data_IF_643739902227
#
_entry.id   IF_643739902227
#
_cell.length_a   1.000
_cell.length_b   1.000
_cell.length_c   1.000
_cell.angle_alpha   90.00
_cell.angle_beta   90.00
_cell.angle_gamma   90.00
#
_symmetry.space_group_name_H-M   'P 1'
#
loop_
_entity.id
_entity.type
_entity.pdbx_description
1 polymer ?
#
# COMPACT_ATOMS: atom_id res chain seq x y z
N UNK A 1 4.31 12.13 -28.62
CA UNK A 1 3.10 11.84 -28.22
C UNK A 1 2.03 11.38 -28.60
N UNK A 2 1.46 10.55 -28.31
CA UNK A 2 0.47 9.60 -28.98
C UNK A 2 -1.22 10.16 -28.64
N UNK A 3 -1.47 10.58 -29.82
CA UNK A 3 -2.65 11.18 -29.49
C UNK A 3 -3.95 10.25 -30.21
N UNK A 4 -4.36 9.95 -29.11
CA UNK A 4 -6.11 8.86 -29.86
C UNK A 4 -7.03 9.72 -30.42
N UNK A 5 -7.35 9.71 -31.71
CA UNK A 5 -8.70 9.75 -31.71
C UNK A 5 -9.69 9.71 -31.55
N UNK A 6 -10.76 10.60 -31.42
CA UNK A 6 -12.29 10.20 -30.54
C UNK A 6 -13.07 9.28 -30.26
N UNK A 7 -12.57 8.52 -31.79
CA UNK A 7 -13.45 7.30 -32.29
C UNK A 7 -12.85 6.14 -32.63
N UNK A 8 -11.56 5.99 -31.61
CA UNK A 8 -10.60 4.49 -31.85
C UNK A 8 -11.12 3.95 -30.80
N UNK A 9 -10.98 2.29 -30.85
CA UNK A 9 -10.92 1.50 -29.60
C UNK A 9 -9.82 1.26 -28.39
N UNK A 10 -10.06 1.81 -27.45
CA UNK A 10 -9.35 1.91 -26.41
C UNK A 10 -9.31 4.02 -25.75
N UNK A 11 -10.07 4.53 -26.99
CA UNK A 11 -10.36 5.96 -26.20
C UNK A 11 -11.37 5.97 -25.73
N UNK A 12 -10.51 6.57 -24.22
CA UNK A 12 -11.08 7.16 -22.54
C UNK A 12 -11.30 8.47 -22.58
N UNK A 13 -12.42 9.44 -22.41
CA UNK A 13 -12.66 10.33 -22.25
C UNK A 13 -11.93 10.68 -21.31
N UNK A 14 -11.33 12.36 -20.85
CA UNK A 14 -10.78 12.56 -19.78
C UNK A 14 -11.99 12.29 -18.22
N UNK A 15 -13.05 12.73 -18.43
CA UNK A 15 -13.81 12.07 -17.69
C UNK A 15 -13.97 11.43 -17.07
N UNK A 16 -13.89 10.10 -17.48
CA UNK A 16 -14.26 8.47 -17.44
C UNK A 16 -12.36 8.56 -16.95
N UNK A 17 -11.46 8.75 -17.43
CA UNK A 17 -9.82 8.64 -16.68
C UNK A 17 -10.42 8.91 -15.12
N UNK A 18 -10.99 10.48 -14.80
CA UNK A 18 -10.98 11.23 -13.49
C UNK A 18 -11.97 10.13 -12.68
N UNK A 19 -13.24 9.21 -13.58
CA UNK A 19 -14.01 8.20 -12.69
C UNK A 19 -13.00 7.21 -12.37
N UNK A 20 -12.29 6.64 -12.99
CA UNK A 20 -10.90 5.14 -12.68
C UNK A 20 -10.01 5.32 -11.65
N UNK A 21 -9.42 6.27 -11.98
CA UNK A 21 -8.51 6.91 -10.72
C UNK A 21 -9.02 7.19 -9.66
N UNK A 22 -10.34 8.30 -9.33
CA UNK A 22 -10.90 8.31 -8.41
C UNK A 22 -11.50 6.87 -7.76
N UNK A 23 -12.44 5.78 -8.62
CA UNK A 23 -12.24 4.73 -8.15
C UNK A 23 -10.91 3.74 -7.52
N UNK A 24 -10.19 3.87 -8.26
CA UNK A 24 -8.72 2.98 -7.99
C UNK A 24 -8.88 3.49 -6.63
N UNK A 25 -8.47 5.05 -5.99
CA UNK A 25 -7.76 5.16 -4.78
C UNK A 25 -9.17 4.54 -3.67
N UNK A 26 -10.63 5.01 -4.06
CA UNK A 26 -11.64 4.58 -3.21
C UNK A 26 -11.09 2.66 -2.84
N UNK A 27 -10.91 2.04 -3.60
CA UNK A 27 -10.42 0.81 -3.54
C UNK A 27 -8.90 0.48 -2.86
N UNK A 28 -8.38 1.12 -3.27
CA UNK A 28 -6.92 1.44 -2.26
C UNK A 28 -7.07 1.46 -0.64
N UNK A 29 -8.19 2.57 -0.62
CA UNK A 29 -8.45 2.61 0.76
C UNK A 29 -8.86 2.05 1.48
N UNK A 30 -9.71 0.91 0.61
CA UNK A 30 -10.26 -0.49 1.64
C UNK A 30 -9.47 -2.15 1.64
N UNK A 31 -8.55 -2.00 0.63
CA UNK A 31 -7.77 -2.76 0.50
C UNK A 31 -6.68 -2.89 1.64
N UNK A 32 -6.28 -4.46 2.27
CA UNK A 32 -5.57 -5.04 2.97
C UNK A 32 -3.92 -4.79 2.03
N UNK A 33 -4.00 -4.98 0.81
CA UNK A 33 -3.11 -5.74 0.08
C UNK A 33 -3.29 -5.12 -1.12
N UNK A 34 -2.04 -4.49 -1.86
CA UNK A 34 -2.23 -3.91 -3.10
C UNK A 34 -1.42 -5.05 -4.18
N UNK A 35 -2.16 -4.94 -5.37
CA UNK A 35 -1.79 -6.00 -6.55
C UNK A 35 -1.81 -4.96 -7.39
N UNK A 36 -0.35 -4.33 -8.27
CA UNK A 36 -0.66 -3.92 -9.62
C UNK A 36 0.21 -4.55 -10.35
N UNK A 37 -0.38 -4.20 -11.75
CA UNK A 37 0.31 -4.75 -13.27
C UNK A 37 0.70 -3.83 -13.74
N UNK A 38 2.00 -3.20 -14.12
CA UNK A 38 3.08 -2.37 -14.88
C UNK A 38 3.63 -2.77 -15.91
N UNK A 39 3.30 -4.31 -16.67
CA UNK A 39 3.57 -4.47 -17.84
C UNK A 39 3.92 -3.27 -19.71
N UNK A 40 2.61 -2.27 -19.08
CA UNK A 40 2.88 -1.13 -19.90
C UNK A 40 2.88 0.19 -18.94
N UNK A 41 3.95 0.84 -19.27
CA UNK A 41 4.47 1.96 -18.52
C UNK A 41 3.42 2.85 -18.57
N UNK A 42 3.15 3.21 -16.76
CA UNK A 42 1.84 4.14 -16.99
C UNK A 42 2.27 5.00 -15.43
N UNK A 43 2.19 6.39 -15.75
CA UNK A 43 1.93 7.34 -14.41
C UNK A 43 0.93 6.63 -13.27
N UNK A 44 -0.27 6.58 -13.99
CA UNK A 44 -1.18 6.29 -12.99
C UNK A 44 -0.69 5.15 -12.25
N UNK A 45 -0.10 4.10 -12.42
CA UNK A 45 0.03 2.75 -12.01
C UNK A 45 1.36 3.42 -11.05
N UNK A 46 1.68 4.24 -11.28
CA UNK A 46 2.84 4.69 -10.59
C UNK A 46 2.55 5.33 -9.37
N UNK A 47 1.45 6.45 -9.33
CA UNK A 47 1.14 7.10 -8.84
C UNK A 47 0.25 5.90 -7.41
N UNK A 48 -0.39 5.30 -7.87
CA UNK A 48 -1.39 4.25 -6.70
C UNK A 48 -0.72 3.45 -5.93
N UNK A 49 0.74 3.18 -7.02
CA UNK A 49 1.91 2.29 -5.92
C UNK A 49 2.49 3.01 -4.85
N UNK A 50 2.50 4.21 -5.09
CA UNK A 50 3.48 5.36 -4.18
C UNK A 50 2.43 5.57 -3.20
N UNK A 51 0.90 6.11 -3.13
CA UNK A 51 -0.08 6.06 -2.98
C UNK A 51 -0.85 4.97 -1.54
N UNK A 52 -0.20 3.98 -2.37
CA UNK A 52 -0.78 2.62 -1.44
C UNK A 52 0.52 2.37 -0.21
N UNK A 53 1.58 2.38 -0.45
CA UNK A 53 2.46 2.18 0.20
C UNK A 53 2.83 3.61 1.49
N UNK A 54 2.08 4.92 0.58
CA UNK A 54 1.88 6.02 1.96
C UNK A 54 0.99 5.70 2.86
N UNK A 55 -0.26 4.99 2.61
CA UNK A 55 -1.48 4.30 3.56
C UNK A 55 -0.43 2.89 3.94
N UNK A 56 0.73 2.37 4.17
CA UNK A 56 0.98 1.29 4.86
C UNK A 56 0.85 0.16 4.36
N UNK A 57 0.54 0.03 3.17
CA UNK A 57 -0.12 -1.28 2.05
C UNK A 57 0.42 -1.97 1.81
N UNK A 58 0.72 -3.50 1.91
CA UNK A 58 1.57 -3.99 1.60
C UNK A 58 1.27 -4.46 -0.25
N UNK A 59 2.31 -4.09 -1.32
CA UNK A 59 2.25 -3.59 -2.51
C UNK A 59 2.77 -4.77 -3.14
N UNK A 60 2.05 -5.65 -4.13
CA UNK A 60 3.07 -6.36 -5.28
C UNK A 60 2.70 -6.10 -6.71
N UNK A 61 4.18 -5.69 -6.99
CA UNK A 61 4.07 -5.22 -8.55
C UNK A 61 4.37 -6.13 -9.66
N UNK A 62 3.92 -6.80 -10.26
CA UNK A 62 4.17 -7.79 -11.37
C UNK A 62 4.52 -7.11 -12.57
N UNK A 63 5.38 -7.43 -13.32
CA UNK A 63 5.56 -6.68 -14.60
C UNK A 63 6.17 -8.03 -15.56
N UNK A 64 5.54 -7.92 -16.94
CA UNK A 64 5.94 -8.58 -18.10
C UNK A 64 7.51 -9.02 -18.16
N UNK A 65 8.08 -9.70 -18.17
CA UNK A 65 9.43 -9.82 -18.77
C UNK A 65 9.72 -9.08 -20.41
N UNK A 66 8.81 -9.20 -21.14
CA UNK A 66 8.87 -9.15 -22.76
C UNK A 66 7.76 -7.50 -22.52
N UNK A 67 7.44 -7.05 -21.81
CA UNK A 67 6.86 -5.63 -21.27
C UNK A 67 7.62 -4.81 -21.50
N UNK A 68 7.47 -3.58 -21.93
CA UNK A 68 7.92 -2.20 -21.92
C UNK A 68 9.10 -2.08 -20.76
N UNK A 69 10.62 -1.76 -21.56
CA UNK A 69 11.24 -1.62 -20.60
C UNK A 69 10.98 -0.14 -19.89
N UNK A 70 10.88 -0.46 -18.41
CA UNK A 70 10.64 0.63 -17.59
C UNK A 70 11.11 0.40 -16.31
N UNK A 71 12.05 1.41 -15.86
CA UNK A 71 12.69 1.47 -14.76
C UNK A 71 11.67 2.15 -13.61
N UNK A 72 10.44 1.57 -13.88
CA UNK A 72 9.03 1.69 -12.06
C UNK A 72 10.07 1.05 -11.01
N UNK A 73 10.30 1.72 -9.99
CA UNK A 73 10.49 0.94 -8.94
C UNK A 73 11.85 1.00 -8.30
N UNK A 74 12.65 1.26 -9.44
CA UNK A 74 14.16 1.32 -9.39
C UNK A 74 14.21 2.58 -8.49
N UNK A 75 14.70 2.37 -7.10
CA UNK A 75 14.83 3.58 -6.45
C UNK A 75 13.97 3.52 -4.80
N UNK A 76 12.57 2.61 -5.57
CA UNK A 76 11.49 2.59 -4.14
C UNK A 76 12.48 1.88 -3.26
N UNK A 77 12.84 1.72 -1.84
CA UNK A 77 12.94 1.25 -1.11
C UNK A 77 11.87 1.19 -0.13
N UNK A 78 11.71 0.06 -0.36
CA UNK A 78 9.96 -0.27 0.88
C UNK A 78 10.43 -1.70 1.17
N UNK A 79 9.98 -2.56 2.57
CA UNK A 79 9.44 -3.44 2.91
C UNK A 79 8.18 -3.92 2.52
N UNK A 80 7.56 -3.15 2.41
CA UNK A 80 6.30 -3.12 1.83
C UNK A 80 6.11 -3.42 0.36
N UNK A 81 6.88 -3.15 -0.83
CA UNK A 81 6.90 -3.46 -1.69
C UNK A 81 7.75 -4.74 -2.44
N UNK A 82 6.93 -5.39 -3.04
CA UNK A 82 7.76 -6.34 -3.42
C UNK A 82 7.87 -6.48 -5.31
N UNK A 83 8.46 -6.21 -6.11
CA UNK A 83 8.74 -6.05 -7.15
C UNK A 83 8.91 -7.40 -7.81
N UNK A 84 8.06 -8.44 -8.84
CA UNK A 84 8.35 -9.61 -9.31
C UNK A 84 8.18 -9.22 -11.16
N UNK A 85 9.51 -9.97 -11.90
CA UNK A 85 8.85 -9.58 -13.44
C UNK A 85 8.83 -11.71 -13.58
N UNK A 86 7.10 -11.60 -14.22
CA UNK A 86 6.82 -12.89 -14.55
C UNK A 86 7.14 -13.68 -16.33
N UNK A 87 7.37 -14.63 -16.66
CA UNK A 87 7.32 -14.84 -17.80
C UNK A 87 6.57 -15.73 -18.48
N UNK A 88 5.30 -16.35 -17.67
CA UNK A 88 4.23 -17.40 -17.60
C UNK A 88 3.38 -16.86 -16.69
N UNK A 89 2.22 -17.10 -17.16
CA UNK A 89 0.65 -16.84 -16.25
C UNK A 89 1.10 -17.69 -15.28
N UNK A 90 1.82 -18.88 -15.39
CA UNK A 90 1.60 -20.19 -13.77
C UNK A 90 2.50 -19.34 -12.87
N UNK A 91 3.38 -18.12 -13.36
CA UNK A 91 3.93 -17.49 -12.32
C UNK A 91 3.70 -16.60 -11.85
N UNK A 92 2.46 -16.16 -12.38
CA UNK A 92 1.79 -14.89 -11.55
C UNK A 92 0.72 -15.58 -10.03
N UNK A 93 0.32 -16.75 -10.52
CA UNK A 93 -0.49 -17.35 -9.55
C UNK A 93 0.25 -17.87 -8.69
N UNK A 94 1.48 -18.47 -8.52
CA UNK A 94 2.31 -18.53 -7.31
C UNK A 94 2.65 -17.15 -6.66
N UNK A 95 3.31 -16.61 -7.84
CA UNK A 95 3.79 -15.57 -6.79
C UNK A 95 3.15 -14.62 -6.17
N UNK A 96 1.31 -14.49 -6.61
CA UNK A 96 0.63 -13.74 -5.91
C UNK A 96 -0.35 -14.78 -4.32
N UNK A 97 0.06 -16.27 -4.76
CA UNK A 97 -0.13 -16.89 -3.71
C UNK A 97 0.81 -16.92 -2.73
N UNK A 98 2.11 -16.81 -2.84
CA UNK A 98 3.35 -16.51 -1.98
C UNK A 98 3.00 -15.39 -1.69
N UNK A 99 2.93 -14.06 -1.89
CA UNK A 99 2.55 -12.76 -1.18
C UNK A 99 1.39 -12.63 -0.14
N UNK A 100 0.43 -13.37 -0.99
CA UNK A 100 -1.09 -12.95 0.30
C UNK A 100 -0.43 -14.01 1.64
N UNK A 101 -0.02 -15.17 1.04
CA UNK A 101 0.02 -15.72 2.68
C UNK A 101 1.58 -15.28 3.35
N UNK A 102 1.98 -14.46 2.77
CA UNK A 102 3.11 -13.96 3.71
C UNK A 102 2.59 -12.49 4.51
N UNK A 103 2.04 -11.88 3.75
CA UNK A 103 1.20 -10.46 3.73
C UNK A 103 -0.55 -10.63 4.84
N UNK A 104 -0.66 -12.16 4.96
CA UNK A 104 -1.78 -12.52 5.94
C UNK A 104 -2.12 -11.53 7.17
N UNK A 105 -0.71 -12.39 7.34
CA UNK A 105 -0.67 -12.28 8.94
C UNK A 105 -0.04 -10.79 9.45
N UNK A 106 0.41 -9.98 8.48
CA UNK A 106 0.81 -8.67 8.62
C UNK A 106 -0.72 -7.80 8.74
N UNK A 107 -1.80 -7.98 7.61
CA UNK A 107 -3.14 -7.63 7.73
C UNK A 107 -3.72 -7.79 9.62
N UNK A 108 -3.58 -8.38 10.30
CA UNK A 108 -4.24 -8.58 11.34
C UNK A 108 -3.25 -7.77 12.23
N UNK A 109 -1.90 -7.40 12.39
CA UNK A 109 -1.73 -5.89 12.62
C UNK A 109 -1.82 -4.73 12.16
N UNK A 110 -3.28 -4.52 12.35
CA UNK A 110 -3.65 -3.24 12.23
C UNK A 110 -2.97 -2.08 12.84
N UNK A 111 -2.38 -0.92 11.56
CA UNK A 111 -1.61 0.17 11.97
C UNK A 111 -2.41 1.12 12.08
N UNK A 112 -2.27 1.71 13.02
CA UNK A 112 -3.01 3.41 13.34
C UNK A 112 -2.09 4.07 13.98
N UNK A 113 -2.09 5.17 12.60
CA UNK A 113 -1.43 6.25 12.69
C UNK A 113 -1.65 7.60 12.82
N UNK A 114 -1.78 8.51 14.19
CA UNK A 114 -2.31 9.88 15.10
C UNK A 114 -1.38 10.55 15.10
N UNK A 115 -1.39 11.81 15.48
CA UNK A 115 -0.81 13.00 15.40
C UNK A 115 -1.29 13.17 17.00
N UNK A 116 -0.11 13.64 17.43
CA UNK A 116 -0.12 13.66 19.10
C UNK A 116 0.51 15.10 19.41
N UNK A 117 0.04 15.95 20.71
CA UNK A 117 0.69 17.42 20.50
C UNK A 117 2.27 16.59 21.42
N UNK A 118 2.71 17.67 21.93
CA UNK A 118 3.69 17.74 22.95
C UNK A 118 3.70 17.00 24.08
N UNK A 119 2.56 17.66 24.64
CA UNK A 119 2.41 17.22 26.25
C UNK A 119 2.42 15.60 26.32
N UNK A 120 1.64 15.00 25.27
CA UNK A 120 1.35 13.65 25.15
C UNK A 120 2.79 12.58 24.60
N UNK A 121 3.42 14.00 23.50
CA UNK A 121 4.64 12.77 23.03
C UNK A 121 5.94 13.04 24.65
N UNK A 122 5.97 14.12 25.25
CA UNK A 122 6.76 13.48 26.60
C UNK A 122 6.34 13.06 27.48
N UNK A 123 5.11 12.64 27.90
CA UNK A 123 4.41 11.94 28.73
C UNK A 123 4.76 10.47 28.32
N UNK A 124 4.78 10.11 26.97
CA UNK A 124 5.07 9.15 26.76
C UNK A 124 6.58 8.40 26.35
N UNK A 125 7.34 9.45 26.03
CA UNK A 125 8.28 9.81 26.94
C UNK A 125 8.91 9.23 27.93
N UNK A 126 8.67 10.14 29.22
CA UNK A 126 8.81 9.64 30.55
C UNK A 126 8.40 8.54 30.80
N UNK A 127 7.22 8.25 31.22
CA UNK A 127 6.58 6.68 30.93
C UNK A 127 7.19 5.58 30.16
N UNK A 128 8.18 5.78 29.11
CA UNK A 128 8.67 4.25 28.36
C UNK A 128 9.51 4.68 28.88
N UNK A 129 10.80 5.21 29.65
CA UNK A 129 11.96 4.73 30.12
C UNK A 129 11.57 4.55 31.95
N UNK A 130 10.94 5.38 32.33
CA UNK A 130 10.39 4.62 33.51
C UNK A 130 9.60 3.37 33.47
N UNK A 131 9.35 2.81 32.82
CA UNK A 131 8.49 1.36 32.69
C UNK A 131 9.56 0.15 31.85
N UNK A 132 10.13 0.76 31.15
CA UNK A 132 11.00 0.08 30.59
C UNK A 132 10.48 -0.17 29.37
N UNK A 133 9.29 0.14 28.77
CA UNK A 133 8.40 -0.27 27.60
C UNK A 133 8.27 0.48 26.48
N UNK A 134 8.25 -0.08 25.68
CA UNK A 134 8.11 0.58 24.07
C UNK A 134 6.40 2.15 24.22
N UNK A 135 6.60 3.24 23.91
CA UNK A 135 5.63 3.85 24.02
C UNK A 135 4.21 2.99 23.21
N UNK A 136 4.31 2.61 21.94
CA UNK A 136 3.23 1.88 21.36
C UNK A 136 2.81 0.50 22.57
N UNK A 137 3.36 -0.05 23.44
CA UNK A 137 2.82 -0.94 24.08
C UNK A 137 2.36 -0.03 25.80
N UNK A 138 2.70 0.96 25.86
CA UNK A 138 1.79 2.00 27.00
C UNK A 138 0.65 2.78 26.29
N UNK A 139 0.83 2.94 24.94
CA UNK A 139 -0.39 3.21 24.55
C UNK A 139 -1.88 2.19 24.15
N UNK A 140 -1.12 1.26 23.79
CA UNK A 140 -2.66 -0.65 23.86
C UNK A 140 -2.29 -0.50 25.03
N UNK A 141 -1.61 -0.83 25.99
CA UNK A 141 -1.90 -0.71 27.55
C UNK A 141 -3.09 0.18 27.93
N UNK A 142 -2.84 1.33 27.61
CA UNK A 142 -3.76 2.30 28.25
C UNK A 142 -5.33 2.04 27.65
N UNK A 143 -4.86 1.82 26.04
CA UNK A 143 -6.56 1.56 25.21
C UNK A 143 -7.18 0.26 26.13
N UNK A 144 -6.41 -0.78 26.29
CA UNK A 144 -7.00 -1.81 26.53
C UNK A 144 -7.22 -1.88 28.26
N UNK A 145 -7.51 -1.26 28.96
CA UNK A 145 -7.54 -1.08 30.18
C UNK A 145 -8.75 -0.10 30.10
N UNK A 146 -8.54 0.55 29.57
CA UNK A 146 -10.04 1.51 29.36
C UNK A 146 -11.63 0.56 28.84
N UNK A 147 -10.91 -0.26 27.53
CA UNK A 147 -11.55 -0.96 26.56
C UNK A 147 -12.65 -2.21 27.88
N UNK A 148 -11.53 -2.48 28.95
CA UNK A 148 -12.34 -3.69 29.68
C UNK A 148 -13.38 -2.79 30.91
N UNK A 149 -13.23 -1.26 31.19
CA UNK A 149 -13.69 -0.62 32.03
C UNK A 149 -15.40 -0.76 31.65
N UNK A 150 -15.42 -0.54 30.46
CA UNK A 150 -16.64 -0.25 29.96
C UNK A 150 -17.42 -1.57 29.16
N UNK A 151 -17.01 -2.77 29.57
CA UNK A 151 -17.37 -3.90 29.28
C UNK A 151 -18.09 -4.37 30.84
#
# INVERSE_FOLDING_TARGET
MYSFKKNEPGFIDDRDWSLIQQKAIEDIHKADICIFESSKSSFAVGFQVAYALQLQKPCLVLKDKNGIKSNFGSGIVSNLLKYVTYEKDDDIVFTVRDFLSTNRLAAQDLRFNFVIDREIYNYLKWASFKTNSTKADIVRKLIRDNFNKEK
#
